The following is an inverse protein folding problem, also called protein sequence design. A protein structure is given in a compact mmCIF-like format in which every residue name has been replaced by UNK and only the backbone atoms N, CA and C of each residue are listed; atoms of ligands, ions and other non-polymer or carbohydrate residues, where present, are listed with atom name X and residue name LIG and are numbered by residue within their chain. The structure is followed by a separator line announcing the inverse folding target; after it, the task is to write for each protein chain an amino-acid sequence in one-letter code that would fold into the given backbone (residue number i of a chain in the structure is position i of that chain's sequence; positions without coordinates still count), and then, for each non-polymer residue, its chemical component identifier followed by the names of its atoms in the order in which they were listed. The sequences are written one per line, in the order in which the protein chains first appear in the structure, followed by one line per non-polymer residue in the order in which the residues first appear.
data_IF_696126213616
#
_entry.id   IF_696126213616
#
_cell.length_a   1.000
_cell.length_b   1.000
_cell.length_c   1.000
_cell.angle_alpha   90.00
_cell.angle_beta   90.00
_cell.angle_gamma   90.00
#
_symmetry.space_group_name_H-M   'P 1'
#
loop_
_entity.id
_entity.type
_entity.pdbx_description
1 polymer ?
#
# COMPACT_ATOMS: atom_id res chain seq x y z
N UNK A 1 15.90 11.23 -16.81
CA UNK A 1 16.20 9.86 -16.70
C UNK A 1 15.00 9.60 -15.69
N UNK A 2 14.17 7.90 -16.17
CA UNK A 2 12.73 7.89 -15.57
C UNK A 2 13.66 6.99 -13.80
N UNK A 3 12.17 7.53 -13.12
CA UNK A 3 13.08 6.31 -12.14
C UNK A 3 12.05 4.39 -12.11
N UNK A 4 13.37 4.08 -11.28
CA UNK A 4 13.09 2.73 -11.33
C UNK A 4 12.65 2.19 -10.08
N UNK A 5 11.46 1.46 -9.94
CA UNK A 5 10.14 0.97 -9.41
C UNK A 5 10.75 -0.38 -8.15
N UNK A 6 10.79 -0.63 -7.57
CA UNK A 6 11.35 -1.71 -6.96
C UNK A 6 10.19 -2.10 -5.79
N UNK A 7 9.43 -3.14 -6.01
CA UNK A 7 8.22 -3.41 -4.92
C UNK A 7 8.57 -4.46 -4.23
N UNK A 8 8.64 -4.91 -3.32
CA UNK A 8 9.73 -6.09 -2.67
C UNK A 8 8.50 -6.37 -1.39
N UNK A 9 8.05 -8.21 -1.29
CA UNK A 9 7.62 -8.26 -0.06
C UNK A 9 8.16 -9.54 0.20
N UNK A 10 7.88 -10.09 1.61
CA UNK A 10 8.55 -11.07 2.26
C UNK A 10 8.33 -12.48 1.40
N UNK A 11 7.23 -12.50 0.54
CA UNK A 11 7.21 -13.88 -0.28
C UNK A 11 7.38 -13.37 -1.79
N UNK A 12 7.58 -12.30 -2.57
CA UNK A 12 7.96 -12.14 -3.86
C UNK A 12 8.03 -10.48 -3.98
N UNK A 13 9.43 -10.31 -5.24
CA UNK A 13 9.53 -8.79 -6.21
C UNK A 13 8.06 -9.10 -7.24
N UNK A 14 7.90 -7.98 -6.88
CA UNK A 14 6.99 -7.57 -8.22
C UNK A 14 7.97 -7.01 -9.60
N UNK A 15 8.02 -7.27 -10.53
CA UNK A 15 8.12 -6.57 -11.71
C UNK A 15 8.92 -5.63 -11.50
N UNK A 16 10.34 -5.19 -11.60
CA UNK A 16 10.74 -3.42 -11.53
C UNK A 16 9.86 -2.84 -12.84
N UNK A 17 9.77 -1.64 -13.01
CA UNK A 17 8.73 -0.78 -13.57
C UNK A 17 9.86 0.44 -13.32
N UNK A 18 9.49 1.16 -14.70
CA UNK A 18 10.13 2.22 -15.19
C UNK A 18 8.90 3.29 -14.81
N UNK A 19 9.24 4.58 -14.43
CA UNK A 19 8.26 5.25 -13.50
C UNK A 19 8.40 6.96 -14.02
N UNK A 20 7.84 7.87 -14.04
CA UNK A 20 7.87 9.09 -14.20
C UNK A 20 7.43 9.60 -12.90
N UNK A 21 6.97 9.06 -12.17
CA UNK A 21 6.68 10.13 -10.44
C UNK A 21 5.83 8.63 -10.15
N UNK A 22 6.24 8.53 -8.77
CA UNK A 22 5.88 7.31 -7.44
C UNK A 22 5.25 8.49 -6.79
N UNK A 23 4.01 8.14 -5.88
CA UNK A 23 3.16 8.62 -5.21
C UNK A 23 3.29 7.52 -4.03
N UNK A 24 3.84 7.92 -2.43
CA UNK A 24 3.28 7.09 -1.48
C UNK A 24 3.04 7.13 -0.29
N UNK A 25 2.67 6.21 0.29
CA UNK A 25 1.75 6.42 1.48
C UNK A 25 2.46 6.17 3.08
N UNK A 26 3.54 7.44 3.24
CA UNK A 26 4.22 7.43 4.18
C UNK A 26 3.88 7.79 5.29
N UNK A 27 4.06 7.31 6.61
CA UNK A 27 3.55 7.25 7.86
C UNK A 27 3.15 9.12 8.40
N UNK A 28 3.63 10.42 7.75
CA UNK A 28 3.52 10.82 8.02
C UNK A 28 2.49 11.83 6.93
N UNK A 29 2.16 11.43 5.88
CA UNK A 29 1.23 12.11 4.73
C UNK A 29 2.19 10.97 3.72
N UNK A 30 1.23 11.39 2.75
CA UNK A 30 2.22 11.08 1.17
C UNK A 30 3.36 11.61 0.46
N UNK A 31 4.06 11.16 0.21
CA UNK A 31 5.61 11.62 -0.39
C UNK A 31 5.91 11.04 -2.05
N UNK A 32 5.73 12.18 -2.84
CA UNK A 32 5.85 11.96 -4.14
C UNK A 32 7.20 12.08 -4.27
N UNK A 33 7.83 10.97 -5.70
CA UNK A 33 8.94 11.40 -5.83
C UNK A 33 9.22 10.86 -7.41
N UNK A 34 10.02 11.86 -7.50
CA UNK A 34 10.25 12.86 -9.25
C UNK A 34 11.88 12.12 -9.53
N UNK A 35 12.16 11.89 -10.66
CA UNK A 35 13.65 11.61 -11.22
C UNK A 35 14.32 13.22 -10.51
N UNK A 36 15.68 12.71 -10.01
CA UNK A 36 16.70 13.72 -9.38
C UNK A 36 15.71 14.37 -7.73
N UNK A 37 14.86 13.40 -7.16
CA UNK A 37 14.62 13.29 -5.66
C UNK A 37 16.19 13.54 -5.30
N UNK A 38 16.55 13.96 -3.75
CA UNK A 38 17.25 13.53 -3.04
C UNK A 38 16.82 12.75 -2.22
N UNK A 39 17.80 12.07 -2.03
CA UNK A 39 18.10 10.92 -1.29
C UNK A 39 17.07 10.48 0.04
N UNK A 40 16.34 9.22 -0.07
CA UNK A 40 15.03 9.54 1.30
C UNK A 40 15.13 8.24 1.68
N UNK A 41 15.20 7.91 2.88
CA UNK A 41 14.38 6.95 3.82
C UNK A 41 12.76 6.91 4.94
N UNK A 42 12.34 6.45 4.42
CA UNK A 42 11.01 6.86 5.08
C UNK A 42 10.24 5.55 5.50
N UNK A 43 9.23 5.38 6.29
CA UNK A 43 8.36 4.32 7.12
C UNK A 43 7.28 4.69 6.21
N UNK A 44 6.28 3.77 5.94
CA UNK A 44 4.95 3.41 5.37
C UNK A 44 4.11 3.63 6.62
N UNK A 45 3.23 3.88 5.95
CA UNK A 45 1.74 4.30 7.32
C UNK A 45 1.48 2.40 7.27
N UNK A 46 0.44 1.77 7.90
CA UNK A 46 0.03 0.98 8.12
C UNK A 46 -0.57 0.28 6.65
N UNK A 47 -1.26 1.13 6.18
CA UNK A 47 -1.55 0.63 4.92
C UNK A 47 -2.21 1.89 3.87
N UNK A 48 -2.28 1.73 2.90
CA UNK A 48 -1.98 2.62 1.41
C UNK A 48 -2.08 2.62 0.11
N UNK A 49 -2.40 3.43 -0.39
CA UNK A 49 -2.43 3.55 -2.31
C UNK A 49 -1.03 3.84 -2.48
N UNK A 50 -0.04 3.51 -3.32
CA UNK A 50 1.01 3.48 -3.75
C UNK A 50 0.32 3.53 -5.66
N UNK A 51 0.97 4.88 -6.15
CA UNK A 51 0.56 5.26 -7.44
C UNK A 51 2.12 5.34 -8.00
N UNK A 52 1.92 5.14 -9.52
CA UNK A 52 3.53 5.60 -10.00
C UNK A 52 2.43 5.50 -11.42
N UNK A 53 3.45 6.63 -12.55
CA UNK A 53 3.01 6.73 -13.67
C UNK A 53 3.73 6.96 -14.44
N UNK A 54 3.56 6.03 -15.74
CA UNK A 54 4.62 5.52 -17.00
C UNK A 54 3.96 5.84 -18.26
N UNK A 55 4.24 6.88 -19.24
CA UNK A 55 3.77 7.31 -19.84
C UNK A 55 2.39 7.58 -20.17
N UNK A 56 1.83 8.15 -19.51
CA UNK A 56 0.40 8.77 -19.20
C UNK A 56 -0.17 8.13 -18.46
N UNK A 57 0.32 6.38 -17.95
CA UNK A 57 -0.91 5.77 -17.61
C UNK A 57 -0.60 5.71 -16.03
N UNK A 58 -1.34 6.00 -15.12
CA UNK A 58 -1.05 5.83 -14.05
C UNK A 58 -1.92 4.39 -13.02
N UNK A 59 -0.76 3.51 -12.52
CA UNK A 59 -1.09 2.38 -11.56
C UNK A 59 -1.03 2.46 -10.68
N UNK A 60 -1.84 1.58 -9.99
CA UNK A 60 -2.42 1.69 -8.62
C UNK A 60 -1.86 0.79 -7.71
N UNK A 61 -1.20 0.08 -6.69
CA UNK A 61 -1.12 -0.73 -5.89
C UNK A 61 -1.63 -0.52 -5.21
N UNK A 62 -2.05 -1.37 -3.73
CA UNK A 62 -2.36 -1.62 -2.23
C UNK A 62 -0.74 -1.98 -2.18
N UNK A 63 -0.41 -1.36 -0.99
CA UNK A 63 0.60 -2.16 0.17
C UNK A 63 0.62 -1.56 1.46
N UNK A 64 0.93 -2.05 2.34
CA UNK A 64 0.90 -2.30 4.24
C UNK A 64 2.58 -1.65 4.48
N UNK A 65 2.55 -1.84 5.76
CA UNK A 65 3.77 -1.33 6.37
C UNK A 65 5.02 -1.82 6.30
N UNK A 66 6.00 -0.93 6.04
CA UNK A 66 7.35 -1.46 5.15
C UNK A 66 7.64 0.62 5.51
N UNK A 67 8.94 0.22 4.49
CA UNK A 67 10.07 1.07 4.30
C UNK A 67 10.07 1.46 2.61
N UNK A 68 10.25 2.69 2.54
CA UNK A 68 10.80 3.03 0.67
C UNK A 68 11.90 3.66 1.07
N UNK A 69 13.02 3.88 0.31
CA UNK A 69 14.35 4.12 0.03
C UNK A 69 14.26 4.69 -1.26
N UNK A 70 14.22 6.09 -1.50
CA UNK A 70 14.95 6.10 -2.83
C UNK A 70 16.29 7.24 -2.43
N UNK A 71 17.07 6.40 -3.60
CA UNK A 71 18.63 6.58 -4.09
C UNK A 71 18.95 6.64 -5.38
N UNK A 72 19.57 7.76 -5.96
CA UNK A 72 19.85 7.99 -7.06
C UNK A 72 18.13 8.22 -8.11
N UNK A 73 18.19 7.42 -9.05
CA UNK A 73 16.64 7.05 -9.56
C UNK A 73 16.32 6.09 -9.29
N UNK A 74 16.33 5.45 -8.21
CA UNK A 74 16.13 4.34 -7.97
C UNK A 74 14.71 4.09 -6.77
N UNK A 75 13.78 3.92 -6.71
CA UNK A 75 12.74 3.86 -5.55
C UNK A 75 12.55 2.21 -5.00
N UNK A 76 13.31 1.90 -4.01
CA UNK A 76 12.73 0.34 -3.25
C UNK A 76 11.95 1.04 -2.21
N UNK A 77 10.71 -0.05 -2.58
CA UNK A 77 9.73 -0.43 -1.38
C UNK A 77 9.49 -1.43 -0.80
N UNK A 78 9.95 -1.87 0.48
CA UNK A 78 10.42 -2.79 1.00
C UNK A 78 8.68 -2.90 2.00
N UNK A 79 7.50 -3.94 1.78
CA UNK A 79 6.04 -3.53 2.29
C UNK A 79 5.79 -5.29 2.55
N UNK A 80 5.27 -5.66 3.92
CA UNK A 80 4.47 -7.12 3.87
C UNK A 80 3.77 -7.36 2.72
N UNK A 81 2.73 -6.57 2.25
CA UNK A 81 2.08 -7.07 1.44
C UNK A 81 1.72 -6.09 0.32
N UNK A 82 1.66 -6.13 -1.28
CA UNK A 82 1.51 -5.73 -1.99
C UNK A 82 0.68 -6.41 -3.05
N UNK A 83 -0.47 -5.47 -4.10
CA UNK A 83 -0.96 -6.19 -5.05
C UNK A 83 -1.20 -5.11 -5.74
N UNK A 84 -1.22 -5.24 -7.15
CA UNK A 84 -1.63 -4.23 -8.18
C UNK A 84 -2.79 -4.14 -8.10
N UNK A 85 -3.54 -2.96 -8.60
CA UNK A 85 -5.26 -3.05 -8.03
C UNK A 85 -5.79 -3.88 -9.25
N UNK A 86 -5.14 -3.71 -10.55
CA UNK A 86 -6.11 -4.87 -10.88
C UNK A 86 -5.91 -6.23 -10.97
N UNK A 87 -5.32 -6.39 -9.87
CA UNK A 87 -5.15 -8.15 -9.41
C UNK A 87 -5.97 -8.29 -8.45
N UNK A 88 -6.70 -7.20 -7.74
CA UNK A 88 -7.36 -7.30 -6.24
C UNK A 88 -8.77 -8.49 -6.68
N UNK A 89 -9.06 -9.17 -6.30
CA UNK A 89 -10.69 -9.35 -6.10
C UNK A 89 -11.07 -9.06 -5.26
N UNK A 90 -12.16 -7.83 -5.69
CA UNK A 90 -12.92 -7.33 -5.37
C UNK A 90 -13.77 -7.94 -4.33
N UNK A 91 -14.45 -9.41 -4.52
CA UNK A 91 -15.52 -9.67 -3.52
C UNK A 91 -14.80 -10.11 -2.37
N UNK A 92 -13.41 -10.87 -2.85
CA UNK A 92 -12.39 -11.05 -1.90
C UNK A 92 -12.31 -10.40 -0.69
N UNK A 93 -11.89 -8.56 -1.23
CA UNK A 93 -11.65 -7.89 -0.43
C UNK A 93 -12.93 -7.49 0.48
N UNK A 94 -14.06 -7.47 0.17
CA UNK A 94 -14.92 -7.02 0.61
C UNK A 94 -15.70 -8.36 1.47
N UNK A 95 -15.27 -9.22 1.47
CA UNK A 95 -15.77 -10.16 2.50
C UNK A 95 -14.21 -10.11 3.41
N UNK A 96 -13.43 -10.06 3.63
CA UNK A 96 -12.02 -10.29 4.44
C UNK A 96 -12.27 -8.42 5.10
N UNK A 97 -12.48 -7.50 4.79
CA UNK A 97 -13.34 -6.30 5.04
C UNK A 97 -14.41 -6.76 6.22
N UNK A 98 -15.50 -7.43 6.13
CA UNK A 98 -16.44 -7.39 6.61
C UNK A 98 -16.27 -8.52 7.88
N UNK A 99 -15.08 -9.61 7.63
CA UNK A 99 -14.81 -10.66 8.43
C UNK A 99 -13.73 -9.58 9.69
N UNK A 100 -13.37 -8.11 8.87
CA UNK A 100 -12.22 -7.75 10.16
C UNK A 100 -13.19 -6.81 11.03
N UNK A 101 -13.93 -6.21 10.46
CA UNK A 101 -15.21 -5.28 11.34
C UNK A 101 -15.59 -6.23 12.10
N UNK A 102 -16.12 -7.40 11.91
CA UNK A 102 -16.67 -8.68 12.72
C UNK A 102 -15.70 -8.50 13.92
N UNK A 103 -14.92 -9.17 13.68
CA UNK A 103 -13.81 -9.89 14.43
C UNK A 103 -13.12 -8.35 15.50
N UNK A 104 -13.30 -7.25 14.85
CA UNK A 104 -12.85 -6.42 16.08
C UNK A 104 -14.09 -5.48 16.96
N UNK A 105 -14.93 -5.93 16.33
CA UNK A 105 -16.61 -5.55 16.90
C UNK A 105 -16.79 -6.67 17.96
N UNK A 106 -16.18 -7.79 17.65
CA UNK A 106 -16.21 -9.07 18.78
C UNK A 106 -14.99 -8.86 20.38
N UNK A 107 -14.16 -8.63 19.24
CA UNK A 107 -12.84 -8.14 20.54
C UNK A 107 -13.01 -7.49 21.52
N UNK A 108 -13.75 -5.74 20.91
CA UNK A 108 -14.18 -4.58 21.95
C UNK A 108 -15.10 -5.06 22.90
N UNK A 109 -15.88 -6.27 22.53
CA UNK A 109 -16.88 -6.29 23.42
C UNK A 109 -17.15 -7.35 24.51
N UNK A 110 -16.09 -8.10 23.57
CA UNK A 110 -15.55 -9.60 24.89
C UNK A 110 -14.62 -9.45 25.60
N UNK A 111 -13.18 -8.49 25.17
CA UNK A 111 -11.76 -8.20 25.74
C UNK A 111 -11.71 -6.47 25.29
N UNK A 112 -12.29 -5.85 25.97
CA UNK A 112 -12.06 -4.20 25.94
C UNK A 112 -10.56 -3.58 26.56
N UNK A 113 -10.46 -4.08 27.63
CA UNK A 113 -9.16 -4.06 28.06
C UNK A 113 -7.83 -4.64 27.60
N UNK A 114 -8.12 -5.40 26.29
CA UNK A 114 -6.68 -6.05 25.82
C UNK A 114 -6.75 -4.97 24.40
N UNK A 115 -4.86 -5.25 24.53
CA UNK A 115 -4.93 -4.58 23.27
C UNK A 115 -5.18 -5.43 21.29
N UNK A 116 -5.88 -4.41 20.69
CA UNK A 116 -6.59 -4.71 20.05
C UNK A 116 -5.88 -3.61 18.72
N UNK A 117 -4.76 -3.44 18.71
CA UNK A 117 -4.18 -2.91 17.64
C UNK A 117 -3.93 -3.65 16.56
N UNK A 118 -3.57 -4.73 16.63
CA UNK A 118 -3.77 -5.74 15.57
C UNK A 118 -4.98 -6.08 14.48
N UNK A 119 -5.88 -5.88 15.54
CA UNK A 119 -6.74 -5.84 15.05
C UNK A 119 -7.96 -4.54 14.04
N UNK A 120 -6.74 -3.44 14.56
CA UNK A 120 -7.63 -2.18 13.78
C UNK A 120 -6.49 -2.03 12.40
N UNK A 121 -5.55 -2.32 12.51
CA UNK A 121 -4.54 -2.44 11.57
C UNK A 121 -4.94 -3.55 10.12
N UNK A 122 -5.62 -4.17 10.77
CA UNK A 122 -5.81 -5.31 10.27
C UNK A 122 -7.25 -4.59 9.27
N UNK A 123 -8.10 -4.00 10.17
CA UNK A 123 -9.19 -3.45 9.53
C UNK A 123 -9.25 -2.21 8.76
N UNK A 124 -7.93 -1.45 8.99
CA UNK A 124 -7.71 -0.25 8.05
C UNK A 124 -7.36 -0.90 6.84
N UNK A 125 -6.38 -1.78 6.97
CA UNK A 125 -5.77 -2.37 5.63
C UNK A 125 -6.66 -3.02 4.65
N UNK A 126 -7.68 -3.92 5.23
CA UNK A 126 -8.76 -4.31 4.59
C UNK A 126 -9.47 -3.34 3.63
N UNK A 127 -9.73 -1.89 5.02
CA UNK A 127 -10.44 -0.84 4.29
C UNK A 127 -10.02 -0.45 2.91
N UNK A 128 -8.24 -0.47 2.98
CA UNK A 128 -7.44 0.29 2.11
C UNK A 128 -7.22 -0.76 0.72
N UNK A 129 -7.40 -1.92 1.00
CA UNK A 129 -7.78 -2.87 -0.06
C UNK A 129 -8.97 -2.26 -0.99
N UNK A 130 -9.96 -2.94 -0.38
CA UNK A 130 -11.79 -2.15 -0.71
C UNK A 130 -11.53 -1.17 -2.11
N UNK A 131 -10.61 -0.37 -1.47
CA UNK A 131 -10.60 0.99 -2.02
C UNK A 131 -9.69 1.20 -2.98
N UNK A 132 -8.57 0.78 -2.85
CA UNK A 132 -7.72 0.43 -3.70
C UNK A 132 -8.55 0.03 -5.18
N UNK A 133 -9.36 -1.26 -5.02
CA UNK A 133 -9.86 -2.01 -6.15
C UNK A 133 -10.97 -1.24 -6.61
N UNK A 134 -11.82 -0.36 -5.77
CA UNK A 134 -12.75 0.38 -6.01
C UNK A 134 -11.89 1.79 -7.13
N UNK A 135 -11.40 2.18 -6.57
CA UNK A 135 -10.40 3.40 -7.48
C UNK A 135 -10.16 2.70 -8.61
N UNK A 136 -9.76 1.67 -8.80
CA UNK A 136 -9.48 0.86 -10.10
C UNK A 136 -10.52 0.95 -11.21
N UNK A 137 -11.68 0.16 -10.31
CA UNK A 137 -12.87 -0.14 -11.33
C UNK A 137 -13.45 1.04 -11.77
N UNK A 138 -13.55 2.34 -10.85
CA UNK A 138 -14.33 3.37 -11.80
C UNK A 138 -13.04 4.11 -12.35
N UNK A 139 -12.53 3.66 -12.95
CA UNK A 139 -11.47 4.44 -14.30
C UNK A 139 -12.01 4.45 -15.47
#
# INVERSE_FOLDING_TARGET
MPLTLDIVTPERALPSQTAEEVVLPALDGEIGILPGHAALMSQLGVAGLLTYRQGGKETLAFVTQGFVEALGDRVTVLTERAELAEDIDIEDARARLREAELALKKAESERPDDDLSRLRAELESSLVRVRTAERYQSR
#
